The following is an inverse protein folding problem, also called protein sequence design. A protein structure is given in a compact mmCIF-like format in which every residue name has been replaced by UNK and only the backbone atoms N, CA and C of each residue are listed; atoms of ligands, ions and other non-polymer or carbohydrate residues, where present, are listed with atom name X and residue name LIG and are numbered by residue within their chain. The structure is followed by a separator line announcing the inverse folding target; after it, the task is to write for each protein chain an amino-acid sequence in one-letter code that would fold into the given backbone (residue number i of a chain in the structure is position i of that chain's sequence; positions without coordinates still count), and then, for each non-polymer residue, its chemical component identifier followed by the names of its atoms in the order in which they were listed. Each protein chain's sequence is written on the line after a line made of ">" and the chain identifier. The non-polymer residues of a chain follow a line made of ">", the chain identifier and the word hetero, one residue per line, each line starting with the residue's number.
data_IF_868842835234
#
_entry.id   IF_868842835234
#
_cell.length_a   1.000
_cell.length_b   1.000
_cell.length_c   1.000
_cell.angle_alpha   90.00
_cell.angle_beta   90.00
_cell.angle_gamma   90.00
#
_symmetry.space_group_name_H-M   'P 1'
#
loop_
_entity.id
_entity.type
_entity.pdbx_description
1 polymer ?
#
# COMPACT_ATOMS: atom_id res chain seq x y z
N UNK A 1 52.19 -3.90 47.29
CA UNK A 1 50.35 -3.23 47.55
C UNK A 1 50.51 -2.32 46.41
N UNK A 2 49.33 -2.11 45.72
CA UNK A 2 48.35 -2.34 45.68
C UNK A 2 47.25 -2.26 44.46
N UNK A 3 46.67 -3.00 43.78
CA UNK A 3 45.42 -2.68 42.69
C UNK A 3 44.72 -2.27 42.58
N UNK A 4 45.02 -1.40 41.63
CA UNK A 4 42.99 -0.21 41.26
C UNK A 4 42.33 -0.86 40.12
N UNK A 5 41.72 -1.36 40.77
CA UNK A 5 40.63 -2.57 39.76
C UNK A 5 39.45 -1.95 39.25
N UNK A 6 39.38 -2.10 37.74
CA UNK A 6 38.23 -1.65 37.34
C UNK A 6 36.49 -1.83 37.56
N UNK A 7 36.06 -0.24 37.15
CA UNK A 7 34.93 -0.84 37.92
C UNK A 7 33.82 0.42 37.03
N UNK A 8 33.06 -0.35 35.65
CA UNK A 8 32.23 -0.20 35.00
C UNK A 8 30.87 0.57 35.49
N UNK A 9 30.65 2.08 35.41
CA UNK A 9 29.56 2.07 35.91
C UNK A 9 28.13 1.91 34.92
N UNK A 10 27.58 1.29 35.22
CA UNK A 10 26.28 0.85 34.93
C UNK A 10 25.25 1.11 35.07
N UNK A 11 25.23 2.76 35.29
CA UNK A 11 24.07 3.35 35.77
C UNK A 11 22.58 3.05 35.55
N UNK A 12 21.49 3.21 36.49
CA UNK A 12 20.16 2.61 36.02
C UNK A 12 19.75 4.06 35.32
N UNK A 13 20.04 5.18 35.77
CA UNK A 13 19.37 6.14 34.72
C UNK A 13 19.51 6.22 33.73
N UNK A 14 20.84 5.61 32.71
CA UNK A 14 20.51 5.76 31.11
C UNK A 14 19.62 4.48 30.87
N UNK A 15 19.88 3.36 31.44
CA UNK A 15 18.49 2.39 30.96
C UNK A 15 17.03 3.39 30.92
N UNK A 16 16.54 4.16 32.24
CA UNK A 16 15.48 4.62 32.48
C UNK A 16 15.17 6.10 31.39
N UNK A 17 16.34 6.46 30.68
CA UNK A 17 16.22 7.32 29.77
C UNK A 17 16.15 7.01 29.13
N UNK A 18 16.52 5.58 28.17
CA UNK A 18 16.93 4.84 27.41
C UNK A 18 14.93 4.13 26.89
N UNK A 19 15.06 3.83 28.06
CA UNK A 19 13.23 3.32 28.24
C UNK A 19 12.21 4.58 27.63
N UNK A 20 12.97 5.46 28.47
CA UNK A 20 11.46 6.57 28.25
C UNK A 20 11.61 7.02 26.56
N UNK A 21 12.62 7.04 26.29
CA UNK A 21 12.65 7.72 24.98
C UNK A 21 12.23 6.70 24.03
N UNK A 22 11.80 5.19 23.54
CA UNK A 22 11.47 4.37 23.44
C UNK A 22 9.98 4.18 23.30
N UNK A 23 9.64 4.72 24.87
CA UNK A 23 7.98 4.71 24.82
C UNK A 23 7.60 6.07 24.34
N UNK A 24 8.41 7.66 24.40
CA UNK A 24 7.70 8.24 23.84
C UNK A 24 8.03 8.17 22.15
N UNK A 25 8.45 7.74 21.51
CA UNK A 25 8.56 7.37 20.06
C UNK A 25 7.55 6.49 19.58
N UNK A 26 6.31 7.30 19.93
CA UNK A 26 4.84 6.72 18.99
C UNK A 26 4.98 7.58 17.90
N UNK A 27 5.90 6.39 16.75
CA UNK A 27 5.37 6.57 15.36
C UNK A 27 4.26 6.40 14.93
N UNK A 28 2.98 7.61 15.01
CA UNK A 28 1.75 7.57 14.76
C UNK A 28 2.18 7.73 13.01
N UNK A 29 1.84 6.30 12.53
CA UNK A 29 1.68 5.99 11.26
C UNK A 29 0.10 6.62 11.14
N UNK A 30 -0.32 7.72 11.06
CA UNK A 30 -1.11 8.04 10.65
C UNK A 30 -1.24 8.25 8.81
N UNK A 31 -1.84 7.55 8.50
CA UNK A 31 -1.99 8.33 7.00
C UNK A 31 -2.75 9.79 6.61
N UNK A 32 -1.81 10.41 5.56
CA UNK A 32 -1.93 11.37 5.66
C UNK A 32 -3.17 11.81 5.08
N UNK A 33 -4.94 11.86 5.79
CA UNK A 33 -5.67 12.02 5.31
C UNK A 33 -5.96 13.33 4.32
N UNK A 34 -6.13 13.65 3.34
CA UNK A 34 -6.13 14.54 2.56
C UNK A 34 -7.55 15.10 1.84
N UNK A 35 -7.69 16.28 1.91
CA UNK A 35 -8.74 16.87 1.55
C UNK A 35 -8.99 17.56 0.08
N UNK A 36 -9.50 16.96 -0.86
CA UNK A 36 -9.54 17.22 -2.25
C UNK A 36 -10.37 18.08 -2.79
N UNK A 37 -10.43 19.52 -3.05
CA UNK A 37 -11.11 20.77 -3.83
C UNK A 37 -11.54 20.16 -5.25
N UNK A 38 -12.74 20.02 -5.17
CA UNK A 38 -13.44 19.74 -6.97
C UNK A 38 -12.87 20.85 -8.19
N UNK A 39 -12.69 22.20 -7.45
CA UNK A 39 -12.99 23.19 -8.62
C UNK A 39 -11.73 23.39 -9.35
N UNK A 40 -10.59 22.12 -8.82
CA UNK A 40 -9.23 22.02 -9.60
C UNK A 40 -9.84 20.58 -10.86
N UNK A 41 -10.69 20.26 -10.84
CA UNK A 41 -10.91 19.18 -11.84
C UNK A 41 -11.51 19.85 -13.23
N UNK A 42 -11.01 19.52 -14.08
CA UNK A 42 -11.51 20.11 -15.06
C UNK A 42 -12.80 19.36 -16.22
N UNK A 43 -13.41 19.81 -16.71
CA UNK A 43 -14.63 18.86 -17.60
C UNK A 43 -16.22 19.01 -16.86
N UNK A 44 -17.07 18.60 -17.97
CA UNK A 44 -18.78 18.80 -17.90
C UNK A 44 -18.63 17.70 -16.12
N UNK A 45 -17.89 17.04 -15.59
CA UNK A 45 -18.50 15.45 -15.24
C UNK A 45 -17.46 15.95 -13.97
N UNK A 46 -16.86 17.02 -13.64
CA UNK A 46 -16.14 16.84 -12.27
C UNK A 46 -16.79 17.15 -10.82
N UNK A 47 -17.76 17.82 -11.43
CA UNK A 47 -18.83 17.92 -9.67
C UNK A 47 -19.43 16.45 -9.61
N UNK A 48 -19.52 15.71 -10.14
CA UNK A 48 -20.24 14.07 -9.88
C UNK A 48 -19.12 13.28 -9.54
N UNK A 49 -17.32 13.76 -9.56
CA UNK A 49 -16.63 12.51 -9.06
C UNK A 49 -16.46 12.77 -7.34
N UNK A 50 -16.76 11.14 -6.90
CA UNK A 50 -16.73 11.47 -5.54
C UNK A 50 -15.22 11.40 -5.31
N UNK A 51 -14.42 12.58 -4.23
CA UNK A 51 -13.06 12.86 -4.21
C UNK A 51 -12.98 12.60 -2.54
N UNK A 52 -13.80 11.97 -1.81
CA UNK A 52 -13.27 11.47 -0.69
C UNK A 52 -12.42 9.97 -0.61
N UNK A 53 -12.35 9.53 -1.65
CA UNK A 53 -11.49 7.98 -2.18
C UNK A 53 -10.62 7.88 -2.14
N UNK A 54 -10.07 9.77 -2.84
CA UNK A 54 -8.32 9.60 -2.49
C UNK A 54 -7.86 10.06 -1.45
N UNK A 55 -8.67 10.38 -0.49
CA UNK A 55 -7.91 10.76 1.14
C UNK A 55 -7.06 10.39 1.28
N UNK A 56 -7.25 8.99 1.24
CA UNK A 56 -6.24 7.61 1.97
C UNK A 56 -5.05 7.60 0.77
N UNK A 57 -5.57 7.60 -0.45
CA UNK A 57 -4.34 7.18 -1.48
C UNK A 57 -5.01 7.32 -3.11
N UNK A 58 -4.56 6.58 -4.01
CA UNK A 58 -5.26 6.40 -5.28
C UNK A 58 -5.83 4.89 -5.61
N UNK A 59 -6.94 5.60 -4.86
CA UNK A 59 -8.59 4.41 -5.84
C UNK A 59 -8.00 4.16 -6.65
N UNK A 60 -8.36 3.03 -7.84
CA UNK A 60 -8.25 2.50 -8.93
C UNK A 60 -9.76 2.70 -8.95
N UNK A 61 -10.66 3.69 -10.06
CA UNK A 61 -12.51 3.30 -9.85
C UNK A 61 -12.56 2.00 -10.88
N UNK A 62 -14.08 1.68 -10.77
CA UNK A 62 -14.59 0.65 -10.91
C UNK A 62 -14.78 0.89 -12.84
N UNK A 63 -14.28 -0.26 -13.33
CA UNK A 63 -14.12 -0.23 -14.78
C UNK A 63 -13.22 -1.65 -15.48
N UNK A 64 -13.00 -1.24 -16.47
CA UNK A 64 -12.30 -2.35 -17.56
C UNK A 64 -11.07 -1.49 -18.01
N UNK A 65 -10.14 -2.35 -17.53
CA UNK A 65 -8.97 -1.30 -17.98
C UNK A 65 -7.47 -2.46 -18.10
N UNK A 66 -7.20 -2.39 -19.80
CA UNK A 66 -5.75 -3.37 -20.32
C UNK A 66 -4.88 -2.74 -19.12
N UNK A 67 -4.02 -4.50 -18.53
CA UNK A 67 -3.07 -4.12 -17.15
C UNK A 67 -2.47 -5.30 -17.58
N UNK A 68 -1.15 -4.80 -17.19
CA UNK A 68 0.22 -5.95 -16.93
C UNK A 68 0.19 -6.42 -16.19
N UNK A 69 -0.44 -8.38 -16.23
CA UNK A 69 -0.27 -9.12 -15.12
C UNK A 69 1.02 -9.53 -14.93
N UNK A 70 1.78 -9.52 -13.83
CA UNK A 70 2.76 -10.35 -13.09
C UNK A 70 2.20 -11.13 -12.02
N UNK A 71 3.07 -12.27 -11.81
CA UNK A 71 3.10 -13.70 -10.81
C UNK A 71 4.15 -13.95 -10.47
N UNK A 72 4.56 -13.95 -9.38
CA UNK A 72 5.68 -13.73 -8.29
C UNK A 72 6.61 -13.07 -9.09
N UNK A 73 6.20 -11.98 -9.08
CA UNK A 73 7.24 -10.53 -9.85
C UNK A 73 7.63 -10.91 -11.49
N UNK A 74 6.80 -12.06 -11.93
CA UNK A 74 7.44 -12.32 -13.43
C UNK A 74 6.60 -11.47 -14.27
N UNK A 75 6.52 -10.78 -15.42
CA UNK A 75 5.55 -10.52 -16.15
C UNK A 75 5.18 -11.55 -17.10
N UNK A 76 3.91 -11.66 -17.08
CA UNK A 76 3.10 -13.09 -17.67
C UNK A 76 2.73 -12.56 -19.10
N UNK A 77 1.89 -11.36 -18.83
CA UNK A 77 0.81 -11.09 -20.35
C UNK A 77 0.19 -9.34 -20.31
N UNK A 78 -0.19 -9.10 -20.88
CA UNK A 78 -1.32 -7.72 -20.76
C UNK A 78 -2.41 -8.44 -21.23
N UNK A 79 -3.66 -7.68 -20.33
CA UNK A 79 -4.79 -8.39 -20.13
C UNK A 79 -6.31 -7.11 -20.01
N UNK A 80 -7.48 -7.19 -20.37
CA UNK A 80 -8.49 -6.44 -20.21
C UNK A 80 -9.33 -6.77 -19.22
N UNK A 81 -9.28 -6.66 -17.33
CA UNK A 81 -9.36 -6.85 -16.79
C UNK A 81 -10.65 -5.94 -15.91
N UNK A 82 -11.57 -6.16 -15.42
CA UNK A 82 -12.50 -5.52 -15.01
C UNK A 82 -12.09 -5.24 -13.11
N UNK A 83 -12.64 -3.68 -13.04
CA UNK A 83 -11.67 -3.65 -11.78
C UNK A 83 -13.56 -3.50 -11.04
N UNK A 84 -13.59 -4.16 -9.74
CA UNK A 84 -15.00 -3.95 -9.29
C UNK A 84 -14.85 -3.02 -7.98
N UNK A 85 -16.32 -2.59 -7.09
CA UNK A 85 -15.92 -2.29 -6.24
C UNK A 85 -16.88 -3.27 -4.98
N UNK A 86 -16.17 -3.78 -3.94
CA UNK A 86 -16.07 -4.55 -2.98
C UNK A 86 -16.62 -3.94 -1.88
N UNK A 87 -17.81 -4.32 -1.06
CA UNK A 87 -18.18 -3.71 0.01
C UNK A 87 -17.20 -4.03 1.12
N UNK A 88 -17.04 -2.67 1.66
CA UNK A 88 -15.96 -2.04 3.08
C UNK A 88 -14.91 -2.31 2.51
N UNK A 89 -14.38 -2.08 1.31
CA UNK A 89 -13.08 -1.62 0.64
C UNK A 89 -13.48 -0.37 0.24
N UNK A 90 -12.34 1.04 0.10
CA UNK A 90 -12.31 1.79 -0.75
C UNK A 90 -11.28 2.14 -2.20
N UNK A 91 -10.25 1.01 -2.30
CA UNK A 91 -9.98 0.67 -3.10
C UNK A 91 -10.81 -0.56 -3.77
N UNK A 92 -10.95 -0.42 -5.42
CA UNK A 92 -11.80 -1.24 -5.87
C UNK A 92 -10.70 -2.53 -6.19
N UNK A 93 -10.92 -3.90 -6.94
CA UNK A 93 -10.83 -5.00 -6.73
C UNK A 93 -10.26 -5.53 -8.12
N UNK A 94 -9.19 -6.28 -8.67
CA UNK A 94 -9.16 -7.31 -10.33
C UNK A 94 -10.71 -8.22 -9.84
N UNK A 95 -11.34 -8.49 -10.87
CA UNK A 95 -12.13 -9.32 -10.93
C UNK A 95 -11.42 -10.40 -11.93
N UNK A 96 -10.71 -11.21 -11.53
CA UNK A 96 -10.16 -12.34 -12.29
C UNK A 96 -10.98 -13.67 -12.40
N UNK A 97 -10.78 -14.26 -14.02
CA UNK A 97 -11.93 -15.50 -14.08
C UNK A 97 -10.96 -15.83 -14.66
N UNK A 98 -11.62 -17.50 -14.65
CA UNK A 98 -10.71 -18.41 -15.32
C UNK A 98 -9.83 -18.17 -16.31
N UNK A 99 -10.84 -18.04 -17.54
CA UNK A 99 -9.88 -17.45 -18.68
C UNK A 99 -8.85 -17.07 -18.39
N UNK A 100 -9.02 -15.40 -17.40
CA UNK A 100 -7.70 -14.71 -17.31
C UNK A 100 -6.44 -15.68 -16.48
N UNK A 101 -6.52 -16.54 -15.81
CA UNK A 101 -5.36 -17.46 -14.89
C UNK A 101 -4.88 -18.93 -16.17
N UNK A 102 -6.10 -19.41 -16.78
CA UNK A 102 -5.61 -20.50 -17.89
C UNK A 102 -4.20 -19.55 -18.78
N UNK A 103 -4.29 -18.59 -18.96
CA UNK A 103 -3.11 -18.04 -20.35
C UNK A 103 -1.70 -17.87 -19.61
N UNK A 104 -1.72 -18.52 -18.15
CA UNK A 104 -0.02 -18.67 -17.92
C UNK A 104 0.18 -19.89 -18.11
N UNK A 105 -0.42 -21.05 -18.68
CA UNK A 105 -0.03 -22.36 -18.83
C UNK A 105 0.99 -22.81 -19.28
N UNK A 106 2.23 -23.22 -18.71
CA UNK A 106 3.51 -23.55 -19.18
C UNK A 106 3.46 -24.93 -20.29
N UNK A 107 3.36 -24.42 -21.44
CA UNK A 107 2.87 -25.59 -22.58
C UNK A 107 1.87 -25.27 -23.32
N UNK A 108 2.05 -24.35 -24.48
CA UNK A 108 1.31 -24.75 -25.57
C UNK A 108 2.30 -24.72 -26.78
N UNK A 109 2.59 -25.91 -27.03
CA UNK A 109 3.55 -25.94 -28.21
C UNK A 109 2.90 -26.18 -29.77
N UNK A 110 2.36 -25.45 -30.35
CA UNK A 110 0.92 -25.23 -31.15
C UNK A 110 1.45 -24.32 -31.95
N UNK A 111 2.44 -23.07 -32.59
CA UNK A 111 2.45 -22.56 -33.60
C UNK A 111 3.92 -22.79 -34.35
#
# INVERSE_FOLDING_TARGET
>A
MNKKTTTNYHYPLTHIATFCALLYSSSALSAEHVEYDNTFLMGRDASNIDLSRYSEGNPTLPGLYDVSVYINDQPVTNQSIAFVTVEGKKNTQACLTLKNLLLNRPGNPGD
#
